data_IF_403124640679
#
_entry.id   IF_403124640679
#
_cell.length_a   1.000
_cell.length_b   1.000
_cell.length_c   1.000
_cell.angle_alpha   90.00
_cell.angle_beta   90.00
_cell.angle_gamma   90.00
#
_symmetry.space_group_name_H-M   'P 1'
#
loop_
_entity.id
_entity.type
_entity.pdbx_description
1 polymer ?
#
# COMPACT_ATOMS: atom_id res chain seq x y z
N UNK A 1 2.76 -21.83 1.98
CA UNK A 1 3.21 -20.86 1.44
C UNK A 1 2.48 -20.75 -0.51
N UNK A 2 1.25 -20.57 -0.61
CA UNK A 2 0.95 -20.81 -1.89
C UNK A 2 0.42 -19.66 -2.35
N UNK A 3 0.61 -18.36 -1.71
CA UNK A 3 0.46 -17.31 -2.47
C UNK A 3 1.58 -16.61 -3.28
N UNK A 4 2.91 -17.17 -3.31
CA UNK A 4 3.99 -16.36 -4.34
C UNK A 4 3.72 -16.27 -5.87
N UNK A 5 2.83 -17.16 -5.91
CA UNK A 5 2.23 -17.18 -7.77
C UNK A 5 1.04 -15.95 -7.80
N UNK A 6 0.70 -15.61 -6.71
CA UNK A 6 -0.28 -14.33 -6.38
C UNK A 6 0.52 -13.18 -5.97
N UNK A 7 1.43 -13.48 -5.50
CA UNK A 7 2.50 -12.09 -5.04
C UNK A 7 3.28 -11.68 -6.31
N UNK A 8 3.68 -12.71 -7.27
CA UNK A 8 4.62 -12.61 -8.27
C UNK A 8 3.68 -11.88 -9.41
N UNK A 9 2.15 -12.33 -9.69
CA UNK A 9 1.14 -10.88 -10.77
C UNK A 9 1.57 -10.02 -9.68
N UNK A 10 1.92 -9.61 -8.97
CA UNK A 10 1.79 -8.69 -8.55
C UNK A 10 3.29 -7.41 -8.57
N UNK A 11 4.16 -7.90 -7.99
CA UNK A 11 5.62 -7.83 -8.07
C UNK A 11 6.06 -8.34 -9.38
N UNK A 12 6.14 -9.09 -9.79
CA UNK A 12 6.29 -9.01 -11.59
C UNK A 12 5.80 -7.97 -12.52
N UNK A 13 4.85 -7.76 -11.99
CA UNK A 13 4.38 -6.41 -13.12
C UNK A 13 5.15 -4.95 -13.32
N UNK A 14 5.73 -4.56 -14.14
CA UNK A 14 6.14 -3.72 -14.52
C UNK A 14 5.36 -1.97 -14.12
N UNK A 15 4.15 -3.10 -14.69
CA UNK A 15 3.18 -1.35 -14.62
C UNK A 15 3.10 -0.96 -13.12
N UNK A 16 2.62 -1.97 -12.63
CA UNK A 16 2.03 -2.29 -11.24
C UNK A 16 3.21 -1.19 -10.31
N UNK A 17 4.74 -2.15 -10.35
CA UNK A 17 5.77 -1.62 -9.76
C UNK A 17 6.50 0.06 -10.31
N UNK A 18 5.92 0.67 -11.70
CA UNK A 18 6.63 2.17 -11.75
C UNK A 18 6.73 3.25 -11.00
N UNK A 19 5.92 2.65 -9.93
CA UNK A 19 6.45 4.53 -9.07
C UNK A 19 7.06 3.67 -7.53
N UNK A 20 7.46 2.60 -7.69
CA UNK A 20 8.14 1.59 -6.45
C UNK A 20 9.63 1.43 -6.46
N UNK A 21 9.57 0.41 -7.10
CA UNK A 21 10.73 -0.71 -7.57
C UNK A 21 10.54 -1.37 -8.62
N UNK A 22 12.17 -1.44 -9.17
CA UNK A 22 11.92 -2.46 -10.44
C UNK A 22 11.11 -4.04 -10.39
N UNK A 23 10.49 -4.22 -11.31
CA UNK A 23 9.71 -5.47 -11.16
C UNK A 23 10.29 -6.80 -10.58
N UNK A 24 9.58 -7.45 -9.46
CA UNK A 24 10.60 -8.66 -8.88
C UNK A 24 10.98 -9.74 -9.56
N UNK A 25 11.44 -10.34 -9.64
CA UNK A 25 11.98 -11.73 -10.21
C UNK A 25 11.44 -12.48 -8.79
N UNK A 26 11.11 -13.86 -9.15
CA UNK A 26 10.29 -15.17 -8.19
C UNK A 26 11.06 -14.93 -7.29
N UNK A 27 12.25 -15.40 -7.28
CA UNK A 27 13.34 -15.58 -5.93
C UNK A 27 12.80 -14.32 -5.05
N UNK A 28 12.99 -12.35 -5.89
CA UNK A 28 13.13 -11.88 -4.68
C UNK A 28 11.58 -11.61 -4.21
N UNK A 29 10.37 -12.05 -4.93
CA UNK A 29 9.10 -12.22 -3.95
C UNK A 29 8.94 -13.48 -3.34
N UNK A 30 9.59 -14.48 -3.75
CA UNK A 30 9.27 -15.23 -2.44
C UNK A 30 10.68 -15.16 -1.56
N UNK A 31 11.34 -14.00 -1.02
CA UNK A 31 11.88 -13.83 -0.07
C UNK A 31 11.51 -12.27 0.37
N UNK A 32 10.76 -11.63 -0.17
CA UNK A 32 9.70 -10.57 0.38
C UNK A 32 8.60 -11.13 1.04
N UNK A 33 7.73 -12.20 0.78
CA UNK A 33 6.87 -12.32 1.05
C UNK A 33 7.38 -12.97 2.55
N UNK A 34 8.66 -14.17 2.76
CA UNK A 34 9.14 -14.73 3.83
C UNK A 34 9.10 -13.59 5.07
N UNK A 35 10.42 -13.03 4.63
CA UNK A 35 11.16 -12.39 5.49
C UNK A 35 10.01 -10.75 5.73
N UNK A 36 9.54 -10.17 5.17
CA UNK A 36 9.01 -9.04 5.51
C UNK A 36 7.43 -9.10 5.78
N UNK A 37 6.80 -9.96 4.43
CA UNK A 37 5.31 -10.18 5.34
C UNK A 37 4.71 -11.02 5.98
N UNK A 38 5.92 -11.97 6.56
CA UNK A 38 5.30 -13.34 7.12
C UNK A 38 6.10 -13.23 8.53
N UNK A 39 7.33 -13.05 8.55
CA UNK A 39 8.29 -12.68 9.97
C UNK A 39 8.60 -11.95 10.27
N UNK A 40 8.28 -10.87 9.54
CA UNK A 40 7.82 -9.01 10.19
C UNK A 40 6.57 -8.84 10.35
N UNK A 41 5.82 -9.74 9.67
CA UNK A 41 4.12 -9.66 9.65
C UNK A 41 4.05 -7.76 9.07
N UNK A 42 4.82 -7.30 8.27
CA UNK A 42 4.89 -6.05 7.41
C UNK A 42 3.91 -5.66 6.88
N UNK A 43 2.66 -6.52 6.63
CA UNK A 43 1.87 -6.34 5.45
C UNK A 43 0.70 -7.88 5.64
N UNK A 44 -0.99 -6.50 5.30
CA UNK A 44 -2.21 -7.74 4.97
C UNK A 44 -2.26 -7.97 3.62
N UNK A 45 -2.80 -9.38 3.55
CA UNK A 45 -2.82 -9.37 2.34
C UNK A 45 -4.64 -9.45 1.89
N UNK A 46 -5.10 -8.66 0.90
CA UNK A 46 -6.67 -8.85 0.50
C UNK A 46 -6.32 -10.15 -0.42
N UNK A 47 -7.68 -10.34 0.19
CA UNK A 47 -8.04 -11.87 -0.84
C UNK A 47 -9.33 -11.66 -1.52
N UNK A 48 -9.72 -12.20 -2.74
CA UNK A 48 -10.82 -12.43 -3.33
C UNK A 48 -11.34 -13.21 -2.68
N UNK A 49 -12.58 -12.99 -2.41
CA UNK A 49 -13.43 -14.39 -1.44
C UNK A 49 -13.95 -15.17 -2.86
N UNK A 50 -14.55 -14.79 -3.58
CA UNK A 50 -14.61 -16.09 -4.75
C UNK A 50 -13.78 -17.29 -5.05
N UNK A 51 -12.31 -16.71 -5.24
CA UNK A 51 -11.45 -17.38 -5.59
C UNK A 51 -10.38 -17.78 -4.57
N UNK A 52 -10.48 -17.34 -3.39
CA UNK A 52 -9.32 -16.92 -2.54
C UNK A 52 -8.24 -16.86 -3.04
N UNK A 53 -7.96 -16.10 -3.96
CA UNK A 53 -6.59 -15.66 -4.54
C UNK A 53 -5.87 -14.21 -4.08
N UNK A 54 -5.29 -14.08 -3.92
CA UNK A 54 -4.14 -12.97 -2.81
C UNK A 54 -4.40 -11.84 -4.15
N UNK A 55 -5.03 -10.83 -4.13
CA UNK A 55 -5.30 -9.86 -5.45
C UNK A 55 -4.39 -8.49 -5.01
N UNK A 56 -4.01 -8.60 -3.85
CA UNK A 56 -3.65 -7.08 -3.12
C UNK A 56 -2.69 -7.43 -1.99
N UNK A 57 -1.72 -6.84 -1.31
CA UNK A 57 -1.68 -5.90 0.21
C UNK A 57 -1.14 -4.79 0.28
N UNK A 58 -1.54 -4.70 1.76
CA UNK A 58 -1.50 -3.37 2.38
C UNK A 58 -0.01 -3.47 3.58
N UNK A 59 0.83 -2.94 2.81
CA UNK A 59 1.69 -2.61 3.53
C UNK A 59 1.37 -1.89 5.23
N UNK A 60 1.59 -2.30 6.15
CA UNK A 60 1.31 -1.47 7.66
C UNK A 60 2.07 -1.73 8.80
N UNK A 61 2.86 -0.96 9.21
CA UNK A 61 4.05 -0.76 10.27
C UNK A 61 3.74 0.68 11.13
N UNK A 62 3.83 0.22 12.22
CA UNK A 62 4.37 1.15 13.49
C UNK A 62 5.21 1.83 12.63
N UNK A 63 5.16 3.39 13.11
CA UNK A 63 6.95 4.17 12.56
C UNK A 63 7.27 4.78 13.58
N UNK A 64 6.10 5.54 14.63
CA UNK A 64 6.30 5.78 15.96
C UNK A 64 5.07 5.39 16.71
N UNK A 65 5.21 6.00 18.07
CA UNK A 65 4.56 5.52 19.12
C UNK A 65 2.87 5.63 18.56
N UNK A 66 1.89 4.83 17.92
CA UNK A 66 0.78 5.21 17.54
C UNK A 66 0.39 5.52 16.22
N UNK A 67 1.66 6.05 15.71
CA UNK A 67 1.59 6.15 14.21
C UNK A 67 1.78 5.41 13.33
N UNK A 68 1.09 5.08 12.18
CA UNK A 68 1.39 4.15 11.60
C UNK A 68 1.42 4.16 9.77
N UNK A 69 2.34 3.82 9.13
CA UNK A 69 2.56 3.97 7.73
C UNK A 69 2.14 3.07 6.90
N UNK A 70 1.07 3.56 6.15
CA UNK A 70 0.60 2.30 4.91
C UNK A 70 1.04 2.30 3.64
N UNK A 71 1.17 1.63 2.73
CA UNK A 71 1.17 1.54 1.75
C UNK A 71 -0.32 0.14 0.94
N UNK A 72 -0.15 0.20 -0.56
CA UNK A 72 -0.83 -0.62 -0.88
C UNK A 72 -0.24 -1.24 -2.59
N UNK A 73 -0.73 -2.31 -2.78
CA UNK A 73 -0.35 -2.58 -3.97
C UNK A 73 -1.02 -3.76 -4.69
N UNK A 74 -1.55 -3.40 -5.77
CA UNK A 74 -3.06 -4.68 -6.11
C UNK A 74 -2.54 -4.87 -7.62
N UNK A 75 -2.82 -5.97 -8.02
CA UNK A 75 -3.01 -6.94 -9.29
C UNK A 75 -3.41 -6.10 -10.47
N UNK A 76 -3.02 -6.05 -11.24
CA UNK A 76 -3.54 -5.04 -12.07
C UNK A 76 -4.99 -5.18 -12.41
N UNK A 77 -4.86 -6.46 -12.92
CA UNK A 77 -6.38 -7.14 -13.50
C UNK A 77 -7.82 -6.69 -12.94
N UNK A 78 -7.25 -6.27 -11.35
CA UNK A 78 -8.32 -5.90 -9.89
C UNK A 78 -8.39 -4.44 -10.09
N UNK A 79 -7.97 -3.67 -10.85
CA UNK A 79 -7.59 -2.31 -10.48
C UNK A 79 -9.32 -1.61 -10.89
N UNK A 80 -9.73 -0.63 -10.74
CA UNK A 80 -11.11 0.18 -11.35
C UNK A 80 -12.29 -0.16 -10.28
N UNK A 81 -12.12 -0.77 -9.66
CA UNK A 81 -13.10 -2.04 -9.18
C UNK A 81 -13.79 -2.04 -7.43
N UNK A 82 -12.93 -0.94 -7.13
CA UNK A 82 -12.84 -0.55 -5.51
C UNK A 82 -12.11 -1.37 -4.71
N UNK A 83 -11.48 -2.62 -4.90
CA UNK A 83 -10.61 -3.38 -3.89
C UNK A 83 -9.82 -2.34 -3.32
N UNK A 84 -9.07 -1.40 -3.67
CA UNK A 84 -7.75 -1.59 -2.62
C UNK A 84 -8.60 0.08 -1.78
N UNK A 85 -9.58 0.23 -1.91
CA UNK A 85 -10.06 1.10 -1.37
C UNK A 85 -11.37 0.64 0.00
N UNK A 86 -11.95 -0.43 -0.31
CA UNK A 86 -12.27 -1.33 0.77
C UNK A 86 -11.29 -1.94 1.54
N UNK A 87 -10.09 -2.66 1.07
CA UNK A 87 -9.10 -3.20 1.70
C UNK A 87 -8.35 -2.35 2.78
N UNK A 88 -7.78 -0.87 2.39
CA UNK A 88 -7.57 0.20 2.83
C UNK A 88 -8.08 0.80 3.98
N UNK A 89 -9.32 0.86 3.97
CA UNK A 89 -10.60 1.45 4.79
C UNK A 89 -10.43 0.01 5.90
N UNK A 90 -10.33 -0.76 5.78
CA UNK A 90 -11.01 -1.78 6.70
C UNK A 90 -9.55 -2.08 7.46
N UNK A 91 -7.96 -2.06 6.96
CA UNK A 91 -7.05 -1.85 7.74
C UNK A 91 -7.14 -0.56 8.56
N UNK A 92 -7.25 0.67 7.52
CA UNK A 92 -7.77 1.92 8.97
C UNK A 92 -8.48 2.29 10.29
N UNK A 93 -9.76 1.24 9.86
CA UNK A 93 -10.90 1.10 10.83
C UNK A 93 -10.39 0.39 11.62
N UNK A 94 -9.46 -0.83 11.54
CA UNK A 94 -8.69 -1.55 12.64
C UNK A 94 -7.59 -0.86 12.88
N UNK A 95 -6.93 -0.27 12.65
CA UNK A 95 -5.75 0.44 13.65
C UNK A 95 -6.67 1.46 14.26
N UNK A 96 -7.75 2.54 13.87
CA UNK A 96 -7.99 2.82 14.95
C UNK A 96 -8.80 2.52 16.04
N UNK A 97 -10.14 1.46 15.44
CA UNK A 97 -11.22 1.02 16.39
C UNK A 97 -10.74 0.02 17.28
N UNK A 98 -9.56 -0.45 16.53
CA UNK A 98 -8.87 -1.71 17.67
C UNK A 98 -7.43 -2.01 18.22
N UNK A 99 -6.63 -1.10 17.79
CA UNK A 99 -5.28 -0.44 17.85
C UNK A 99 -5.38 0.51 18.42
N UNK A 100 -6.20 1.54 18.54
CA UNK A 100 -6.10 2.50 18.99
C UNK A 100 -5.23 3.63 18.50
N UNK A 101 -4.49 3.35 17.05
CA UNK A 101 -3.82 4.45 16.85
C UNK A 101 -3.98 5.80 16.77
N UNK A 102 -3.29 6.76 16.66
CA UNK A 102 -3.02 8.21 17.09
C UNK A 102 -3.28 8.74 15.88
N UNK A 103 -2.90 7.97 14.86
CA UNK A 103 -2.23 8.47 13.06
C UNK A 103 -2.23 7.51 12.15
N UNK A 104 -2.88 7.38 10.92
CA UNK A 104 -2.53 6.73 10.04
C UNK A 104 -1.68 7.50 8.77
N UNK A 105 -1.01 7.03 8.15
CA UNK A 105 -0.20 8.03 7.26
C UNK A 105 0.31 7.57 5.96
N UNK A 106 0.40 7.78 4.35
CA UNK A 106 0.93 6.91 3.91
C UNK A 106 1.40 8.34 2.48
N UNK A 107 2.45 7.79 1.89
CA UNK A 107 3.16 8.84 0.70
C UNK A 107 3.09 8.61 -0.39
N UNK A 108 3.36 8.62 -1.44
CA UNK A 108 3.47 8.09 -3.12
C UNK A 108 3.84 9.17 -3.64
N UNK A 109 4.64 8.71 -5.25
CA UNK A 109 5.05 9.90 -6.23
C UNK A 109 3.96 9.53 -7.55
N UNK A 110 2.51 9.23 -7.20
CA UNK A 110 1.35 8.88 -8.06
C UNK A 110 0.58 9.85 -7.72
N UNK A 111 0.78 10.84 -8.36
CA UNK A 111 -0.52 12.34 -7.74
C UNK A 111 -1.76 12.04 -8.06
N UNK A 112 -2.04 11.36 -9.15
CA UNK A 112 -3.23 10.53 -9.88
C UNK A 112 -4.10 9.63 -9.23
N UNK A 113 -3.78 8.22 -9.21
CA UNK A 113 -4.57 7.06 -8.62
C UNK A 113 -4.91 7.12 -7.03
N UNK A 114 -2.96 7.31 -6.48
CA UNK A 114 -2.83 6.94 -5.46
C UNK A 114 -3.39 8.54 -4.68
N UNK A 115 -3.08 9.25 -4.83
CA UNK A 115 -3.62 10.63 -4.54
C UNK A 115 -5.14 10.63 -4.39
N UNK A 116 -5.87 9.96 -5.37
CA UNK A 116 -7.49 10.16 -5.28
C UNK A 116 -8.17 8.80 -4.07
N UNK A 117 -7.16 7.94 -4.19
CA UNK A 117 -7.60 6.95 -3.43
C UNK A 117 -7.41 7.59 -2.23
N UNK A 118 -6.22 8.15 -1.17
CA UNK A 118 -6.24 8.86 -0.14
C UNK A 118 -7.15 9.71 0.04
N UNK A 119 -7.68 10.67 -0.83
CA UNK A 119 -8.66 11.28 -0.56
C UNK A 119 -9.66 10.80 -0.38
N UNK A 120 -10.11 10.25 -0.91
CA UNK A 120 -11.90 8.89 -0.56
C UNK A 120 -11.41 8.43 0.37
N UNK A 121 -10.28 8.11 1.28
CA UNK A 121 -10.07 7.46 2.30
C UNK A 121 -10.00 8.57 3.75
N UNK A 122 -10.09 9.92 3.53
CA UNK A 122 -10.23 11.05 3.97
C UNK A 122 -9.33 11.54 4.65
N UNK A 123 -8.10 11.13 4.02
CA UNK A 123 -6.54 11.76 4.19
C UNK A 123 -6.82 13.20 4.07
N UNK A 124 -5.75 13.88 4.82
CA UNK A 124 -5.66 15.11 4.31
C UNK A 124 -4.06 15.37 3.46
N UNK A 125 -3.84 15.95 2.84
CA UNK A 125 -2.40 16.79 2.26
C UNK A 125 -1.70 17.49 3.39
N UNK A 126 -0.29 16.64 3.74
CA UNK A 126 0.48 17.18 5.09
C UNK A 126 1.16 17.78 4.55
N UNK A 127 1.86 17.48 3.47
CA UNK A 127 3.23 18.00 2.00
C UNK A 127 3.34 17.70 1.41
N UNK A 128 4.23 18.39 0.46
CA UNK A 128 5.03 17.80 -0.96
C UNK A 128 6.09 18.03 -1.19
N UNK A 129 7.17 16.91 -1.17
CA UNK A 129 8.19 17.15 -1.35
C UNK A 129 9.05 17.43 -3.41
N UNK A 130 8.71 18.78 -3.54
CA UNK A 130 9.23 18.66 -4.66
C UNK A 130 10.63 17.66 -5.40
N UNK A 131 10.29 17.04 -6.79
CA UNK A 131 11.65 16.55 -7.20
C UNK A 131 12.67 15.42 -6.48
N UNK A 132 11.93 15.08 -5.26
CA UNK A 132 12.11 14.44 -4.23
C UNK A 132 12.91 12.56 -4.47
N UNK A 133 12.36 12.21 -5.31
CA UNK A 133 12.68 10.83 -6.13
C UNK A 133 12.81 10.78 -7.41
N UNK A 134 13.09 9.29 -7.88
CA UNK A 134 13.10 9.28 -9.11
C UNK A 134 11.82 8.12 -9.18
N UNK A 135 11.04 7.97 -10.19
CA UNK A 135 10.47 6.76 -11.11
C UNK A 135 11.24 5.77 -11.46
N UNK A 136 10.79 4.16 -11.43
CA UNK A 136 11.49 3.37 -12.25
C UNK A 136 12.07 3.66 -14.10
N UNK A 137 11.80 4.38 -14.08
CA UNK A 137 11.89 5.37 -15.54
C UNK A 137 13.06 6.54 -15.67
N UNK A 138 13.54 6.77 -14.17
CA UNK A 138 14.70 7.44 -14.21
C UNK A 138 14.05 9.20 -14.07
N UNK A 139 12.81 9.47 -14.28
CA UNK A 139 12.27 10.84 -14.18
C UNK A 139 11.71 11.24 -12.47
N UNK A 140 12.55 12.52 -12.37
CA UNK A 140 11.72 13.13 -11.32
C UNK A 140 10.32 13.07 -10.63
N UNK A 141 10.14 12.96 -9.75
CA UNK A 141 9.04 12.66 -8.65
C UNK A 141 8.72 13.30 -7.41
N UNK A 142 7.52 14.09 -7.64
CA UNK A 142 7.39 14.76 -6.30
C UNK A 142 6.68 13.55 -5.04
N UNK A 143 7.05 13.80 -4.10
CA UNK A 143 6.31 12.54 -3.19
C UNK A 143 5.39 13.77 -2.56
N UNK A 144 3.81 12.93 -2.17
CA UNK A 144 2.76 13.71 -1.82
C UNK A 144 2.98 12.58 -0.28
N UNK A 145 2.93 13.68 0.82
CA UNK A 145 2.30 12.96 2.45
C UNK A 145 0.79 13.24 2.77
N UNK A 146 0.02 12.51 2.88
CA UNK A 146 -1.22 12.52 3.18
C UNK A 146 -1.58 11.65 4.61
N UNK A 147 -2.67 12.10 5.54
CA UNK A 147 -2.11 11.54 7.08
C UNK A 147 -3.84 11.62 7.42
N UNK A 148 -4.24 10.71 8.11
CA UNK A 148 -5.50 10.63 9.12
C UNK A 148 -5.61 10.75 10.48
N UNK A 149 -6.05 11.25 11.09
CA UNK A 149 -5.88 11.12 12.24
C UNK A 149 -7.14 11.15 13.20
N UNK A 150 -6.95 10.22 14.43
CA UNK A 150 -7.92 9.69 14.79
C UNK A 150 -9.47 10.81 15.01
N UNK A 151 -9.13 12.05 15.38
CA UNK A 151 -9.90 12.86 15.13
C UNK A 151 -10.77 13.40 14.19
N UNK A 152 -10.13 12.83 13.07
CA UNK A 152 -10.97 12.90 11.46
C UNK A 152 -11.65 12.42 11.25
N UNK A 153 -11.82 11.20 11.96
CA UNK A 153 -12.65 10.38 11.73
C UNK A 153 -14.25 10.58 11.59
N UNK A 154 -14.85 10.76 11.47
CA UNK A 154 -16.66 11.05 11.76
C UNK A 154 -17.39 10.09 11.18
#
# INVERSE_FOLDING_TARGET
>A
MNDINDMQDILGDAETMKNCEPAYTIEKTADFLQKFCIEKKGAVAATHKDTAKVIGYILFNEFDESVYEMGWFFNRAFWGQGFAYESCKAVIDYAFDTMNAHKVFAETIDGMKSVNLMKKLGMKLEGVQRSQTKDNFGNWADVYFYGLLSEDRL
#
